data_IF_358998117874
#
_entry.id   IF_358998117874
#
_cell.length_a   1.000
_cell.length_b   1.000
_cell.length_c   1.000
_cell.angle_alpha   90.00
_cell.angle_beta   90.00
_cell.angle_gamma   90.00
#
_symmetry.space_group_name_H-M   'P 1'
#
loop_
_entity.id
_entity.type
_entity.pdbx_description
1 polymer ?
#
# COMPACT_ATOMS: atom_id res chain seq x y z
N UNK A 1 -20.71 18.27 -11.71
CA UNK A 1 -19.46 18.53 -13.02
C UNK A 1 -18.18 17.99 -12.41
N UNK A 2 -17.63 17.32 -12.88
CA UNK A 2 -15.93 16.60 -12.40
C UNK A 2 -15.39 17.81 -12.30
N UNK A 3 -14.30 18.24 -11.26
CA UNK A 3 -13.14 18.78 -11.33
C UNK A 3 -11.62 18.34 -12.27
N UNK A 4 -11.53 19.10 -12.88
CA UNK A 4 -10.06 19.21 -13.47
C UNK A 4 -9.23 19.02 -12.76
N UNK A 5 -8.49 18.08 -13.06
CA UNK A 5 -6.90 18.44 -12.45
C UNK A 5 -6.50 19.68 -12.08
N UNK A 6 -6.29 20.80 -12.58
CA UNK A 6 -6.03 21.94 -12.15
C UNK A 6 -6.89 22.59 -11.33
N UNK A 7 -8.03 22.05 -11.15
CA UNK A 7 -9.54 23.03 -9.78
C UNK A 7 -8.13 21.87 -8.76
N UNK A 8 -8.17 20.71 -8.98
CA UNK A 8 -7.93 19.58 -7.67
C UNK A 8 -6.19 20.27 -7.08
N UNK A 9 -5.30 20.84 -7.95
CA UNK A 9 -4.28 21.00 -7.79
C UNK A 9 -4.24 22.49 -7.14
N UNK A 10 -4.93 23.07 -7.68
CA UNK A 10 -5.18 24.62 -6.69
C UNK A 10 -5.89 24.28 -5.50
N UNK A 11 -7.27 23.64 -5.20
CA UNK A 11 -7.56 23.26 -4.00
C UNK A 11 -6.55 22.81 -3.05
N UNK A 12 -5.69 21.47 -3.15
CA UNK A 12 -4.56 21.25 -2.71
C UNK A 12 -3.55 22.15 -2.43
N UNK A 13 -3.13 22.99 -3.38
CA UNK A 13 -2.14 23.98 -2.95
C UNK A 13 -3.22 24.94 -1.74
N UNK A 14 -4.30 25.55 -1.96
CA UNK A 14 -5.08 26.40 -1.02
C UNK A 14 -4.88 25.46 0.83
N UNK A 15 -4.98 24.34 0.82
CA UNK A 15 -5.07 23.42 2.31
C UNK A 15 -3.81 23.26 2.46
N UNK A 16 -2.31 23.09 1.42
CA UNK A 16 -1.60 22.90 2.13
C UNK A 16 -0.67 24.05 3.07
N UNK A 17 -1.40 25.34 2.30
CA UNK A 17 -0.92 26.63 2.81
C UNK A 17 -1.93 26.92 4.11
N UNK A 18 -2.76 26.70 4.27
CA UNK A 18 -4.09 26.90 5.31
C UNK A 18 -3.13 25.95 6.31
N UNK A 19 -2.76 24.51 6.28
CA UNK A 19 -1.90 23.93 6.83
C UNK A 19 -0.06 24.32 7.60
N UNK A 20 0.05 24.95 6.38
CA UNK A 20 1.33 25.48 6.92
C UNK A 20 1.40 27.04 8.14
N UNK A 21 0.06 27.52 7.62
CA UNK A 21 -0.39 28.63 8.31
C UNK A 21 -0.60 28.04 9.94
N UNK A 22 -1.28 27.00 9.85
CA UNK A 22 -1.75 26.83 10.87
C UNK A 22 -0.65 25.81 12.29
N UNK A 23 0.34 24.81 11.41
CA UNK A 23 1.04 24.44 12.00
C UNK A 23 2.78 24.25 11.98
N UNK A 24 2.66 25.26 11.14
CA UNK A 24 4.09 26.22 10.88
C UNK A 24 5.19 25.58 9.89
N UNK A 25 4.78 23.88 10.19
CA UNK A 25 5.73 22.76 9.59
C UNK A 25 5.39 21.45 9.85
N UNK A 26 5.21 20.93 8.36
CA UNK A 26 4.75 19.84 7.83
C UNK A 26 5.57 18.46 7.46
N UNK A 27 5.23 17.11 7.67
CA UNK A 27 5.89 16.61 7.08
C UNK A 27 4.96 15.33 6.00
N UNK A 28 5.01 15.17 5.09
CA UNK A 28 4.80 14.38 3.80
C UNK A 28 3.34 13.37 4.54
N UNK A 29 4.16 12.63 5.47
CA UNK A 29 3.00 12.24 6.28
C UNK A 29 1.62 11.95 6.49
N UNK A 30 2.22 13.38 7.18
CA UNK A 30 0.94 14.09 7.90
C UNK A 30 0.29 14.57 7.03
N UNK A 31 0.68 15.77 6.09
CA UNK A 31 0.06 16.16 4.46
C UNK A 31 -0.97 15.27 3.99
N UNK A 32 -0.48 13.60 2.91
CA UNK A 32 -1.24 13.30 3.30
C UNK A 32 -2.15 12.33 4.10
N UNK A 33 -1.87 12.38 5.43
CA UNK A 33 -2.95 12.14 6.60
C UNK A 33 -4.09 12.94 6.82
N UNK A 34 -3.95 14.54 6.53
CA UNK A 34 -4.76 15.49 6.57
C UNK A 34 -5.90 15.67 4.93
N UNK A 35 -5.47 15.65 3.98
CA UNK A 35 -5.49 16.25 2.87
C UNK A 35 -6.14 15.10 1.86
N UNK A 36 -5.54 13.71 1.98
CA UNK A 36 -5.82 12.30 1.22
C UNK A 36 -6.86 11.43 1.85
N UNK A 37 -6.67 10.99 2.94
CA UNK A 37 -6.62 9.67 4.03
C UNK A 37 -8.19 10.88 4.33
N UNK A 38 -8.04 11.35 5.15
CA UNK A 38 -8.89 12.14 5.72
C UNK A 38 -9.85 13.59 4.93
N UNK A 39 -10.59 13.92 4.32
CA UNK A 39 -11.46 15.04 3.85
C UNK A 39 -11.41 16.13 4.97
N UNK A 40 -10.07 16.64 4.72
CA UNK A 40 -9.92 18.00 5.36
C UNK A 40 -10.60 18.91 4.44
N UNK A 41 -11.83 19.71 5.05
CA UNK A 41 -13.08 20.73 4.44
C UNK A 41 -13.38 20.23 3.35
N UNK A 42 -13.89 19.30 3.24
CA UNK A 42 -14.83 18.62 1.81
C UNK A 42 -14.29 17.84 1.49
N UNK A 43 -14.05 17.72 0.06
CA UNK A 43 -13.76 16.54 -0.50
C UNK A 43 -12.18 15.59 -0.16
N UNK A 44 -11.64 14.66 -0.48
CA UNK A 44 -10.70 13.93 -0.03
C UNK A 44 -9.87 14.11 -1.54
N UNK A 45 -8.34 15.00 -1.55
CA UNK A 45 -7.97 14.98 -3.09
C UNK A 45 -6.45 13.64 -2.98
N UNK A 46 -6.63 12.64 -4.05
CA UNK A 46 -5.49 12.17 -4.12
C UNK A 46 -4.41 12.63 -4.12
N UNK A 47 -2.95 11.64 -3.29
CA UNK A 47 -2.16 11.88 -3.42
C UNK A 47 -0.95 12.67 -4.15
N UNK A 48 -1.44 12.16 -5.58
CA UNK A 48 -0.36 13.02 -7.10
C UNK A 48 -1.09 14.36 -7.27
N UNK A 49 -2.04 14.71 -6.78
CA UNK A 49 -2.25 16.16 -6.67
C UNK A 49 -1.78 17.15 -6.01
N UNK A 50 -1.61 16.56 -4.55
CA UNK A 50 -0.75 17.11 -3.06
C UNK A 50 0.72 17.53 -3.39
N UNK A 51 1.12 16.14 -4.62
CA UNK A 51 2.65 16.02 -4.56
C UNK A 51 2.61 17.20 -5.13
N UNK A 52 1.92 17.40 -6.55
CA UNK A 52 1.74 18.18 -7.60
C UNK A 52 2.13 19.75 -7.28
N UNK A 53 0.71 19.82 -6.66
CA UNK A 53 0.58 21.05 -5.46
C UNK A 53 1.70 21.41 -5.04
N UNK A 54 2.22 20.42 -3.45
CA UNK A 54 3.42 20.86 -3.14
C UNK A 54 4.76 21.05 -3.53
N UNK A 55 5.30 20.73 -5.16
CA UNK A 55 6.51 20.99 -6.03
C UNK A 55 6.11 22.11 -6.20
N UNK A 56 4.38 22.95 -6.89
CA UNK A 56 4.66 24.18 -7.10
C UNK A 56 5.12 25.43 -6.34
N UNK A 57 4.47 25.00 -4.88
CA UNK A 57 4.22 25.90 -3.72
C UNK A 57 6.08 25.84 -3.36
N UNK A 58 7.00 24.79 -3.49
CA UNK A 58 8.38 24.90 -2.97
C UNK A 58 8.80 25.38 -3.97
N UNK A 59 8.59 25.67 -5.69
CA UNK A 59 9.30 26.31 -6.66
C UNK A 59 8.91 27.65 -7.04
N UNK A 60 7.82 28.01 -6.19
CA UNK A 60 7.49 29.53 -6.00
C UNK A 60 7.84 30.46 -4.66
N UNK A 61 8.74 29.06 -4.08
CA UNK A 61 9.37 29.73 -2.47
C UNK A 61 7.97 30.34 -1.62
N UNK A 62 6.47 29.37 -1.79
CA UNK A 62 5.42 29.70 -0.69
C UNK A 62 5.85 28.70 0.12
N UNK A 63 6.67 28.00 0.52
CA UNK A 63 7.07 27.22 1.57
C UNK A 63 8.33 26.62 1.29
N UNK A 64 9.56 26.77 2.20
CA UNK A 64 10.44 25.99 2.38
C UNK A 64 10.75 24.88 2.64
N UNK A 65 11.69 23.80 1.67
CA UNK A 65 12.11 22.46 2.27
C UNK A 65 12.94 22.64 3.04
N UNK A 66 13.32 22.19 4.28
CA UNK A 66 13.83 21.34 4.98
C UNK A 66 14.42 19.87 4.92
N UNK A 67 15.69 20.06 5.48
CA UNK A 67 16.45 18.38 5.29
C UNK A 67 17.36 18.11 6.72
N UNK A 68 16.76 17.65 7.80
CA UNK A 68 17.86 17.30 8.64
C UNK A 68 17.87 15.50 8.74
N UNK A 69 19.17 14.91 9.28
CA UNK A 69 19.16 13.83 9.72
C UNK A 69 18.74 13.42 11.30
N UNK A 70 17.93 12.20 11.30
CA UNK A 70 17.40 11.93 12.47
C UNK A 70 18.80 11.33 13.24
N UNK A 71 18.95 10.99 14.33
CA UNK A 71 19.85 10.65 15.28
C UNK A 71 20.10 9.10 14.48
N UNK A 72 19.47 8.42 14.03
CA UNK A 72 19.58 7.27 13.48
C UNK A 72 19.80 7.17 11.87
N UNK A 73 20.62 8.80 11.30
CA UNK A 73 21.11 8.65 10.17
C UNK A 73 20.32 8.51 8.87
N UNK A 74 18.80 8.47 9.37
CA UNK A 74 17.72 8.57 8.18
C UNK A 74 17.12 10.29 7.91
N UNK A 75 17.26 10.63 6.93
CA UNK A 75 16.96 12.02 6.94
C UNK A 75 15.03 12.58 6.33
N UNK A 76 15.37 13.59 7.72
CA UNK A 76 14.23 13.82 7.39
C UNK A 76 13.47 15.29 6.51
N UNK A 77 12.80 15.13 5.86
CA UNK A 77 11.75 16.23 5.31
C UNK A 77 10.96 16.65 5.32
N UNK A 78 11.12 17.95 6.20
CA UNK A 78 10.22 18.86 6.31
C UNK A 78 9.41 19.82 5.50
N UNK A 79 8.17 20.52 5.24
CA UNK A 79 7.68 21.98 4.86
C UNK A 79 7.52 22.89 5.32
N UNK A 80 7.86 23.82 5.82
CA UNK A 80 8.26 25.25 6.37
C UNK A 80 7.48 25.89 5.87
N UNK A 81 6.46 26.32 6.80
CA UNK A 81 5.75 28.21 6.56
C UNK A 81 6.51 29.11 5.94
N UNK A 82 6.62 29.90 5.09
CA UNK A 82 7.08 31.66 4.55
C UNK A 82 6.54 32.71 5.70
N UNK A 83 6.21 32.31 6.02
CA UNK A 83 4.95 33.68 6.59
C UNK A 83 5.96 34.42 7.68
N UNK A 84 5.60 36.08 7.17
CA UNK A 84 6.69 36.74 8.28
C UNK A 84 7.30 37.20 9.71
N UNK A 85 5.95 36.30 10.27
CA UNK A 85 5.97 36.56 11.79
C UNK A 85 6.30 35.51 12.54
N UNK A 86 7.28 34.20 12.46
CA UNK A 86 6.77 32.92 12.77
C UNK A 86 8.29 32.37 13.01
N UNK A 87 9.30 32.66 12.76
CA UNK A 87 10.68 32.04 12.52
C UNK A 87 10.87 31.53 13.72
N UNK A 88 10.57 31.54 15.23
CA UNK A 88 10.81 30.75 16.06
C UNK A 88 9.62 29.82 16.12
N UNK A 89 8.45 29.86 16.12
CA UNK A 89 7.34 29.14 16.12
C UNK A 89 7.83 28.08 15.00
N UNK A 90 8.05 28.49 14.00
CA UNK A 90 8.51 27.40 12.52
C UNK A 90 9.75 26.54 12.70
N UNK A 91 10.70 27.41 14.09
CA UNK A 91 11.72 26.57 14.57
C UNK A 91 11.42 25.03 15.68
N UNK A 92 10.36 25.78 16.17
CA UNK A 92 9.91 25.03 17.26
C UNK A 92 9.06 23.61 16.70
N UNK A 93 8.29 24.46 15.68
CA UNK A 93 7.13 22.94 14.99
C UNK A 93 7.90 22.41 14.55
N UNK A 94 9.06 22.54 13.42
CA UNK A 94 10.11 21.94 12.99
C UNK A 94 11.19 20.96 14.13
N UNK A 95 11.31 21.26 15.10
CA UNK A 95 12.02 20.57 15.86
C UNK A 95 10.74 19.18 16.12
N UNK A 96 9.84 19.50 16.55
CA UNK A 96 8.50 18.67 17.29
C UNK A 96 8.34 17.47 16.06
N UNK A 97 8.09 18.04 14.73
CA UNK A 97 7.97 17.38 13.78
C UNK A 97 8.40 16.26 13.69
N UNK A 98 9.71 16.78 13.49
CA UNK A 98 11.46 16.44 13.50
C UNK A 98 11.29 15.00 14.22
N UNK A 99 11.41 15.19 15.57
CA UNK A 99 11.26 14.10 16.56
C UNK A 99 10.28 13.09 16.63
N UNK A 100 8.64 13.70 16.28
CA UNK A 100 7.75 12.51 15.86
C UNK A 100 8.02 11.58 14.54
N UNK A 101 8.27 12.17 13.20
CA UNK A 101 8.36 11.52 12.54
C UNK A 101 9.74 10.13 12.27
N UNK A 102 10.46 11.16 13.25
CA UNK A 102 12.04 9.98 13.94
C UNK A 102 11.64 8.97 14.05
N UNK A 103 10.38 9.32 15.31
CA UNK A 103 9.82 8.06 16.16
C UNK A 103 9.50 6.90 15.54
N UNK A 104 8.63 7.86 14.45
CA UNK A 104 7.31 6.94 13.65
C UNK A 104 8.45 6.07 12.66
N UNK A 105 9.19 6.51 11.95
CA UNK A 105 10.44 5.91 10.76
C UNK A 105 10.75 4.92 11.60
N UNK A 106 11.31 4.93 12.95
CA UNK A 106 12.27 3.77 14.10
C UNK A 106 10.68 2.35 13.58
N UNK A 107 9.69 2.64 14.06
CA UNK A 107 8.65 1.95 14.10
C UNK A 107 8.32 1.26 12.56
N UNK A 108 8.67 1.79 11.85
CA UNK A 108 8.08 1.58 10.17
C UNK A 108 9.02 0.72 10.17
N UNK A 109 10.61 1.11 10.16
CA UNK A 109 11.57 0.23 9.29
C UNK A 109 12.79 -0.73 10.35
N UNK A 110 12.41 0.19 11.74
CA UNK A 110 13.41 -0.40 12.55
C UNK A 110 14.76 -0.27 12.57
N UNK A 111 15.75 -0.69 12.92
CA UNK A 111 17.54 -0.65 12.83
C UNK A 111 17.83 -1.92 12.18
N UNK A 112 18.95 -1.38 12.11
CA UNK A 112 19.92 -3.07 11.70
C UNK A 112 20.11 -4.20 12.83
N UNK A 113 19.70 -3.87 13.54
CA UNK A 113 19.50 -5.03 15.22
C UNK A 113 18.19 -5.16 15.46
N UNK A 114 17.29 -4.37 15.20
CA UNK A 114 15.59 -5.23 15.40
C UNK A 114 14.61 -4.66 14.44
N UNK A 115 13.98 -5.22 13.71
CA UNK A 115 13.08 -5.54 12.62
C UNK A 115 11.80 -3.91 12.82
N UNK A 116 11.06 -3.33 11.95
CA UNK A 116 10.69 -2.38 12.10
C UNK A 116 8.87 -3.51 12.60
N UNK A 117 7.67 -2.35 13.45
CA UNK A 117 7.30 -3.19 13.96
C UNK A 117 6.04 -2.48 13.06
N UNK A 118 5.76 -2.11 12.63
CA UNK A 118 4.56 -2.07 11.22
C UNK A 118 4.17 -3.00 10.46
N UNK A 119 5.32 -3.63 10.02
CA UNK A 119 4.93 -5.10 9.01
C UNK A 119 4.63 -5.64 9.47
N UNK A 120 5.26 -6.75 10.42
CA UNK A 120 4.90 -7.66 11.12
C UNK A 120 3.35 -7.83 11.61
N UNK A 121 3.37 -6.52 12.36
CA UNK A 121 1.97 -6.19 12.74
C UNK A 121 1.02 -6.60 12.09
N UNK A 122 1.01 -6.03 11.03
CA UNK A 122 -0.41 -6.36 10.06
C UNK A 122 0.00 -7.43 9.21
N UNK A 123 0.78 -8.51 9.43
CA UNK A 123 1.11 -9.60 9.21
C UNK A 123 0.43 -10.56 10.30
N UNK A 124 0.32 -10.23 11.33
CA UNK A 124 0.22 -10.98 12.47
C UNK A 124 -1.85 -10.56 12.85
N UNK A 125 -2.30 -9.29 12.23
CA UNK A 125 -3.87 -9.00 12.17
C UNK A 125 -4.08 -10.05 10.84
N UNK A 126 -3.55 -10.00 10.12
CA UNK A 126 -3.82 -10.67 8.70
C UNK A 126 -4.05 -12.02 9.30
N UNK A 127 -3.13 -13.24 9.72
CA UNK A 127 -3.06 -14.40 9.52
C UNK A 127 -4.55 -14.46 11.15
N UNK A 128 -4.19 -13.36 12.27
CA UNK A 128 -5.58 -13.88 13.05
C UNK A 128 -6.84 -13.88 12.02
N UNK A 129 -6.83 -13.06 11.50
CA UNK A 129 -8.29 -12.48 10.49
C UNK A 129 -8.68 -13.75 9.56
N UNK A 130 -7.50 -14.37 8.88
CA UNK A 130 -8.06 -15.65 7.84
C UNK A 130 -8.14 -17.30 8.75
N UNK A 131 -7.79 -16.74 9.90
CA UNK A 131 -7.67 -18.26 10.48
C UNK A 131 -9.00 -18.06 10.87
N UNK A 132 -9.50 -16.75 11.96
CA UNK A 132 -10.89 -16.28 12.02
C UNK A 132 -12.22 -17.07 11.03
N UNK A 133 -11.63 -16.64 10.04
CA UNK A 133 -12.62 -17.10 8.92
C UNK A 133 -12.99 -18.74 8.66
N UNK A 134 -12.04 -19.37 9.20
CA UNK A 134 -11.75 -21.49 8.81
C UNK A 134 -12.42 -21.34 7.38
N UNK A 135 -12.57 -20.46 6.40
CA UNK A 135 -12.42 -20.54 4.83
C UNK A 135 -11.26 -20.85 4.18
N UNK A 136 -10.22 -20.86 4.35
CA UNK A 136 -8.42 -21.25 3.96
C UNK A 136 -8.20 -22.33 4.97
N UNK A 137 -7.38 -23.29 3.75
CA UNK A 137 -6.71 -24.49 4.34
C UNK A 137 -5.22 -23.62 4.21
N UNK A 138 -4.64 -22.94 5.44
CA UNK A 138 -3.36 -22.16 4.94
C UNK A 138 -2.14 -23.35 5.08
N UNK A 139 -1.09 -22.95 4.29
CA UNK A 139 0.19 -23.57 3.84
C UNK A 139 0.68 -23.33 5.10
N UNK A 140 0.81 -22.59 5.65
CA UNK A 140 1.36 -22.26 7.53
C UNK A 140 0.54 -22.28 8.66
N UNK A 141 -0.23 -23.05 9.15
CA UNK A 141 -1.59 -22.60 9.74
C UNK A 141 -0.85 -21.69 10.95
N UNK A 142 0.70 -22.31 11.73
CA UNK A 142 0.96 -20.83 12.90
C UNK A 142 1.55 -19.60 12.14
N UNK A 143 1.07 -19.07 10.93
CA UNK A 143 1.71 -18.13 10.40
C UNK A 143 3.29 -18.14 10.35
N UNK A 144 3.14 -16.66 9.54
CA UNK A 144 4.58 -16.56 9.41
C UNK A 144 5.10 -17.08 7.70
N UNK A 145 5.80 -16.62 7.16
CA UNK A 145 6.83 -16.44 6.11
C UNK A 145 6.59 -18.03 5.33
N UNK A 146 6.38 -17.74 3.77
CA UNK A 146 6.11 -19.11 2.89
C UNK A 146 7.63 -19.13 1.98
N UNK A 147 8.27 -19.61 2.33
CA UNK A 147 9.47 -19.89 1.30
C UNK A 147 9.24 -20.59 0.40
N UNK A 148 8.30 -21.71 0.18
CA UNK A 148 7.84 -22.60 -1.09
C UNK A 148 6.31 -23.05 -0.98
N UNK A 149 5.85 -22.85 -2.09
CA UNK A 149 4.44 -23.29 -2.06
C UNK A 149 4.14 -23.69 -3.63
N UNK A 150 3.27 -24.78 -4.04
CA UNK A 150 3.23 -25.50 -5.27
C UNK A 150 3.98 -26.07 -5.69
N UNK A 151 5.23 -26.38 -4.73
CA UNK A 151 6.48 -27.34 -4.97
C UNK A 151 7.18 -26.66 -6.45
N UNK A 152 7.23 -25.13 -5.59
CA UNK A 152 8.25 -23.89 -6.22
C UNK A 152 8.85 -23.22 -5.07
N UNK A 153 10.21 -23.30 -4.93
CA UNK A 153 10.95 -22.24 -3.93
C UNK A 153 10.74 -20.45 -4.71
N UNK A 154 10.32 -20.01 -3.48
CA UNK A 154 9.75 -18.75 -4.71
C UNK A 154 11.57 -17.64 -4.33
N UNK A 155 11.22 -16.50 -5.05
CA UNK A 155 12.29 -15.75 -5.18
C UNK A 155 11.77 -14.45 -3.71
N UNK A 156 12.25 -14.72 -2.96
CA UNK A 156 11.55 -14.26 -1.33
C UNK A 156 10.13 -14.61 -0.81
N UNK A 157 10.20 -14.81 0.27
CA UNK A 157 8.77 -15.69 0.81
C UNK A 157 7.72 -15.00 0.08
N UNK A 158 6.71 -15.61 0.29
CA UNK A 158 5.29 -14.57 0.79
C UNK A 158 5.09 -14.74 1.69
N UNK A 159 3.58 -13.49 1.93
CA UNK A 159 3.48 -13.11 3.70
C UNK A 159 2.76 -14.31 3.85
N UNK A 160 1.73 -14.95 3.55
CA UNK A 160 0.93 -16.32 3.57
C UNK A 160 0.71 -16.53 2.34
N UNK A 161 -0.08 -18.11 2.42
CA UNK A 161 -0.46 -18.63 1.10
C UNK A 161 -1.43 -19.61 1.77
N UNK A 162 -2.23 -20.20 0.80
CA UNK A 162 -3.37 -20.94 1.38
C UNK A 162 -4.10 -21.90 0.33
N UNK A 163 -5.36 -22.43 0.75
CA UNK A 163 -5.88 -23.18 -0.52
C UNK A 163 -7.30 -22.45 0.02
N UNK A 164 -8.31 -22.20 -0.94
CA UNK A 164 -9.28 -21.17 -0.60
C UNK A 164 -10.36 -22.78 -1.60
N UNK A 165 -11.24 -23.33 -0.97
CA UNK A 165 -12.14 -24.14 -1.53
C UNK A 165 -13.46 -23.25 -1.92
N UNK A 166 -13.77 -22.96 -3.07
CA UNK A 166 -15.58 -22.49 -3.51
C UNK A 166 -16.48 -23.58 -3.33
N UNK A 167 -17.25 -22.72 -2.86
CA UNK A 167 -18.79 -23.74 -2.85
C UNK A 167 -20.02 -23.04 -2.87
N UNK A 168 -20.35 -23.50 -4.14
CA UNK A 168 -21.91 -22.84 -5.17
C UNK A 168 -22.76 -23.86 -4.93
N UNK A 169 -24.21 -23.49 -4.39
CA UNK A 169 -24.98 -24.45 -3.97
C UNK A 169 -25.02 -25.66 -3.01
N UNK A 170 -24.13 -25.38 -2.51
CA UNK A 170 -23.35 -26.77 -1.40
C UNK A 170 -22.38 -27.72 -2.14
N UNK A 171 -22.27 -27.31 -3.28
CA UNK A 171 -21.16 -28.12 -4.06
C UNK A 171 -19.80 -27.64 -4.04
N UNK A 172 -19.06 -28.19 -3.67
CA UNK A 172 -17.85 -27.61 -3.64
C UNK A 172 -17.17 -28.11 -5.01
N UNK A 173 -16.11 -26.60 -5.60
CA UNK A 173 -15.69 -26.63 -6.52
C UNK A 173 -14.02 -27.14 -6.88
N UNK A 174 -13.44 -26.78 -7.67
CA UNK A 174 -12.08 -26.95 -7.94
C UNK A 174 -11.15 -25.67 -6.69
N UNK A 175 -9.97 -26.39 -6.19
CA UNK A 175 -9.71 -25.53 -5.20
C UNK A 175 -8.28 -24.55 -5.83
N UNK A 176 -8.72 -23.11 -5.09
CA UNK A 176 -7.83 -22.17 -5.78
C UNK A 176 -6.58 -22.03 -4.56
N UNK A 177 -5.84 -22.10 -4.82
CA UNK A 177 -4.13 -21.61 -4.87
C UNK A 177 -4.35 -20.15 -4.16
N UNK A 178 -4.04 -19.44 -3.41
CA UNK A 178 -3.73 -18.07 -2.34
C UNK A 178 -2.56 -17.82 -2.26
N UNK A 179 -1.73 -17.61 -3.46
CA UNK A 179 -0.33 -16.44 -2.73
C UNK A 179 -0.78 -15.12 -2.12
N UNK A 180 -0.56 -14.66 -0.76
CA UNK A 180 -1.16 -13.25 -0.23
C UNK A 180 0.74 -12.50 0.19
N UNK A 181 0.36 -11.35 -0.24
CA UNK A 181 1.23 -10.41 -0.09
C UNK A 181 0.72 -9.10 0.93
N UNK A 182 1.23 -8.60 1.76
CA UNK A 182 1.08 -7.49 2.86
C UNK A 182 1.92 -6.60 2.77
N UNK A 183 1.57 -5.76 2.77
CA UNK A 183 2.25 -4.34 2.60
C UNK A 183 1.22 -3.35 3.31
N UNK A 184 1.91 -3.19 4.45
CA UNK A 184 1.50 -2.09 5.50
C UNK A 184 2.13 -0.70 5.62
N UNK A 185 3.09 -0.31 4.52
CA UNK A 185 3.10 0.82 4.19
C UNK A 185 2.57 1.93 4.27
N UNK A 186 2.74 3.04 5.02
CA UNK A 186 2.12 4.45 4.81
C UNK A 186 2.39 5.54 3.18
N UNK A 187 1.65 4.62 2.59
CA UNK A 187 2.22 4.92 1.08
C UNK A 187 0.31 4.72 0.46
N UNK A 188 -0.03 5.38 -0.60
CA UNK A 188 -0.87 4.98 -1.46
C UNK A 188 -0.06 3.89 -2.29
N UNK A 189 -0.71 3.01 -2.43
CA UNK A 189 -0.35 1.94 -4.02
C UNK A 189 -1.18 2.12 -4.88
N UNK A 190 -0.36 2.83 -5.78
CA UNK A 190 -0.76 2.54 -7.48
C UNK A 190 -0.24 1.86 -8.48
N UNK A 191 -0.39 1.55 -9.74
CA UNK A 191 0.11 0.50 -10.73
C UNK A 191 1.48 0.82 -10.96
N UNK A 192 1.96 2.05 -10.74
CA UNK A 192 3.45 2.44 -10.52
C UNK A 192 4.62 1.71 -9.55
N UNK A 193 3.74 1.10 -8.64
CA UNK A 193 4.62 1.21 -7.31
C UNK A 193 5.03 -0.68 -7.38
N UNK A 194 6.36 -1.24 -7.01
CA UNK A 194 6.98 -2.19 -7.59
C UNK A 194 6.43 -3.25 -6.27
N UNK A 195 5.76 -2.71 -5.12
CA UNK A 195 4.74 -3.79 -4.17
C UNK A 195 3.87 -4.40 -4.90
N UNK A 196 3.01 -4.12 -5.57
CA UNK A 196 2.15 -5.13 -6.41
C UNK A 196 2.68 -6.39 -7.31
N UNK A 197 3.93 -6.07 -7.70
CA UNK A 197 4.68 -7.20 -8.59
C UNK A 197 5.31 -8.16 -7.79
N UNK A 198 5.74 -7.65 -6.54
CA UNK A 198 6.12 -9.24 -5.78
C UNK A 198 5.25 -10.09 -5.62
N UNK A 199 4.10 -9.77 -5.42
CA UNK A 199 2.55 -11.01 -5.74
C UNK A 199 3.00 -11.45 -7.20
N UNK A 200 2.81 -10.05 -7.77
CA UNK A 200 2.26 -11.09 -9.53
C UNK A 200 3.29 -11.56 -9.78
N UNK A 201 4.75 -11.38 -10.12
CA UNK A 201 6.19 -12.01 -10.06
C UNK A 201 6.17 -13.65 -9.48
N UNK A 202 5.50 -13.43 -8.19
CA UNK A 202 5.71 -14.86 -7.74
C UNK A 202 4.38 -16.03 -7.98
N UNK A 203 3.08 -15.33 -8.17
CA UNK A 203 2.05 -16.01 -8.58
C UNK A 203 2.02 -16.46 -10.42
N UNK A 204 3.19 -15.79 -10.97
CA UNK A 204 3.17 -15.84 -12.22
C UNK A 204 4.37 -17.35 -12.61
N UNK A 205 5.50 -17.17 -11.32
CA UNK A 205 5.92 -18.32 -11.66
C UNK A 205 5.35 -19.83 -10.82
N UNK A 206 4.31 -19.36 -9.77
CA UNK A 206 3.72 -20.11 -9.36
C UNK A 206 3.04 -21.31 -10.65
N UNK A 207 2.22 -20.24 -11.58
CA UNK A 207 1.41 -20.69 -12.76
C UNK A 207 2.24 -21.38 -13.34
N UNK A 208 3.27 -21.13 -13.95
CA UNK A 208 4.36 -21.75 -14.76
C UNK A 208 4.59 -23.43 -14.10
N UNK A 209 4.80 -23.10 -12.74
CA UNK A 209 5.17 -24.52 -12.13
C UNK A 209 4.10 -25.33 -12.59
N UNK A 210 2.88 -25.07 -12.22
CA UNK A 210 1.55 -26.02 -12.12
C UNK A 210 1.27 -26.07 -13.63
N UNK A 211 1.58 -25.30 -14.29
CA UNK A 211 1.71 -25.57 -15.80
C UNK A 211 -0.23 -25.50 -16.16
N UNK A 212 -0.59 -24.77 -15.41
CA UNK A 212 -2.44 -24.34 -15.15
C UNK A 212 -3.43 -25.10 -14.19
N UNK A 213 -2.65 -26.32 -13.97
CA UNK A 213 -3.10 -27.50 -13.35
C UNK A 213 -4.21 -26.63 -12.20
N UNK A 214 -3.50 -25.90 -11.76
CA UNK A 214 -4.42 -25.34 -10.09
C UNK A 214 -4.39 -24.01 -10.53
N UNK A 215 -6.10 -23.79 -10.20
CA UNK A 215 -6.35 -22.00 -10.27
C UNK A 215 -5.39 -21.65 -9.02
N UNK A 216 -5.02 -20.21 -9.66
CA UNK A 216 -4.36 -19.54 -8.31
C UNK A 216 -5.35 -17.79 -8.65
N UNK A 217 -5.36 -17.44 -7.67
CA UNK A 217 -6.20 -16.11 -6.85
C UNK A 217 -5.36 -15.39 -6.73
N UNK A 218 -4.11 -14.60 -6.95
CA UNK A 218 -3.22 -13.40 -6.01
C UNK A 218 -4.07 -12.47 -4.94
N UNK A 219 -3.81 -12.57 -3.72
CA UNK A 219 -4.27 -11.64 -2.96
C UNK A 219 -3.38 -10.37 -2.33
N UNK A 220 -3.45 -9.18 -2.74
CA UNK A 220 -2.92 -8.39 -2.47
C UNK A 220 -3.47 -7.55 -1.02
N UNK A 221 -2.80 -7.08 -0.08
CA UNK A 221 -3.28 -6.33 1.52
C UNK A 221 -2.11 -4.96 1.64
N UNK A 222 -3.34 -3.99 1.30
CA UNK A 222 -2.78 -2.89 1.82
C UNK A 222 -3.09 -1.75 2.33
N UNK A 223 -2.34 -1.43 2.88
CA UNK A 223 -3.02 0.02 3.92
C UNK A 223 -4.24 1.17 2.84
N UNK A 224 -3.45 1.40 1.70
CA UNK A 224 -4.31 2.04 0.86
C UNK A 224 -4.09 1.92 -0.92
N UNK A 225 -4.88 1.90 -1.23
CA UNK A 225 -4.96 1.41 -2.86
C UNK A 225 -5.69 2.77 -3.53
N UNK A 226 -5.24 3.53 -4.63
CA UNK A 226 -5.43 4.21 -5.87
C UNK A 226 -6.62 3.25 -6.63
N UNK A 227 -7.47 4.06 -6.59
CA UNK A 227 -8.77 3.67 -7.40
C UNK A 227 -7.85 2.75 -8.52
N UNK A 228 -7.09 3.31 -9.23
CA UNK A 228 -6.20 2.59 -11.08
C UNK A 228 -5.56 1.05 -10.50
N UNK A 229 -5.15 1.26 -8.96
CA UNK A 229 -4.60 -0.48 -8.75
C UNK A 229 -6.01 -1.17 -8.64
N UNK A 230 -7.16 -1.00 -8.31
CA UNK A 230 -8.51 -1.92 -8.44
C UNK A 230 -8.78 -2.43 -9.81
N UNK A 231 -8.58 -1.03 -11.04
CA UNK A 231 -8.95 -1.74 -11.73
C UNK A 231 -7.71 -2.37 -12.84
N UNK A 232 -6.52 -2.40 -12.62
CA UNK A 232 -5.05 -2.88 -12.77
C UNK A 232 -5.76 -4.74 -12.23
N UNK A 233 -6.01 -4.92 -11.09
CA UNK A 233 -6.90 -6.10 -9.74
C UNK A 233 -7.48 -6.62 -10.65
N UNK A 234 -8.44 -6.26 -11.21
CA UNK A 234 -10.17 -6.55 -12.24
C UNK A 234 -9.16 -7.04 -13.92
N UNK A 235 -8.78 -6.44 -14.19
CA UNK A 235 -8.12 -6.83 -15.75
C UNK A 235 -7.13 -8.10 -15.43
N UNK A 236 -5.76 -7.61 -14.54
CA UNK A 236 -4.87 -8.97 -14.55
C UNK A 236 -5.29 -9.86 -13.63
N UNK A 237 -6.67 -10.06 -13.08
CA UNK A 237 -6.87 -11.07 -11.98
C UNK A 237 -6.10 -11.40 -10.82
N UNK A 238 -6.61 -10.36 -10.34
CA UNK A 238 -5.35 -10.17 -8.26
C UNK A 238 -6.72 -9.72 -7.99
N UNK A 239 -7.13 -9.94 -6.30
CA UNK A 239 -7.78 -9.11 -5.65
C UNK A 239 -7.02 -8.22 -4.54
N UNK A 240 -7.69 -6.89 -4.36
CA UNK A 240 -6.94 -6.40 -3.61
C UNK A 240 -7.68 -6.31 -2.07
N UNK A 241 -7.18 -5.94 -0.82
CA UNK A 241 -7.57 -5.45 0.15
C UNK A 241 -6.93 -4.58 0.89
N UNK A 242 -7.75 -3.30 0.97
CA UNK A 242 -7.49 -2.09 1.55
C UNK A 242 -8.16 -2.17 2.71
N UNK A 243 -7.04 -1.88 3.84
CA UNK A 243 -7.45 -2.25 5.29
C UNK A 243 -7.66 -0.64 5.89
N UNK A 244 -7.65 0.40 4.72
CA UNK A 244 -7.24 1.55 5.63
C UNK A 244 -7.09 2.00 6.61
N UNK A 245 -6.16 0.95 7.51
CA UNK A 245 -5.52 1.39 9.11
C UNK A 245 -3.84 0.92 8.81
N UNK A 246 -3.08 1.26 9.44
CA UNK A 246 -2.02 0.93 9.65
C UNK A 246 -1.67 0.44 10.51
N UNK A 247 -1.57 -0.77 10.78
CA UNK A 247 -1.62 -1.44 12.14
C UNK A 247 0.32 -1.51 12.63
N UNK A 248 -0.05 -1.84 13.96
CA UNK A 248 1.44 -1.33 14.41
C UNK A 248 1.65 -2.33 15.82
N UNK A 249 2.84 -2.93 16.20
CA UNK A 249 2.94 -4.00 16.97
C UNK A 249 3.20 -3.01 18.10
N UNK A 250 3.33 -3.79 19.40
CA UNK A 250 3.63 -2.85 20.95
C UNK A 250 4.73 -2.00 20.90
N UNK A 251 4.32 -0.93 20.82
CA UNK A 251 4.77 0.29 21.28
C UNK A 251 4.10 1.07 22.75
N UNK A 252 4.90 1.88 23.26
CA UNK A 252 4.47 2.35 24.34
C UNK A 252 2.98 3.85 23.73
N UNK A 253 1.92 3.30 24.51
CA UNK A 253 0.84 3.93 24.15
C UNK A 253 1.20 5.47 24.14
N UNK A 254 1.66 6.28 25.03
CA UNK A 254 1.87 7.63 25.15
C UNK A 254 2.33 7.94 23.82
N UNK A 255 3.56 7.40 23.33
CA UNK A 255 4.35 7.58 22.50
C UNK A 255 3.31 7.41 21.29
N UNK A 256 2.78 6.34 21.17
CA UNK A 256 1.54 6.08 19.59
C UNK A 256 0.33 7.50 19.67
N UNK A 257 -0.13 7.79 21.02
CA UNK A 257 -1.08 8.71 21.18
C UNK A 257 -0.44 10.17 20.88
N UNK A 258 0.94 10.18 21.14
CA UNK A 258 1.29 11.72 20.83
C UNK A 258 1.71 11.95 19.46
N UNK A 259 1.80 10.73 18.39
CA UNK A 259 2.08 10.75 17.09
C UNK A 259 1.09 10.43 16.12
N UNK A 260 -0.55 9.79 16.71
CA UNK A 260 -1.27 10.08 16.27
C UNK A 260 -2.07 11.73 16.02
N UNK A 261 -1.96 12.28 17.14
CA UNK A 261 -2.55 13.27 17.22
C UNK A 261 -1.68 14.64 16.62
N UNK A 262 -0.76 14.43 16.70
CA UNK A 262 0.27 15.41 16.27
C UNK A 262 0.68 15.13 14.62
N UNK A 263 0.96 14.53 13.75
CA UNK A 263 1.31 13.74 12.91
C UNK A 263 -0.14 13.57 11.90
N UNK A 264 -1.39 13.92 12.94
CA UNK A 264 -2.62 13.35 12.35
C UNK A 264 -2.51 11.94 11.73
N UNK A 265 -2.16 10.81 12.20
CA UNK A 265 -1.93 9.53 11.96
C UNK A 265 -3.07 8.57 12.71
N UNK A 266 -3.99 9.03 12.61
CA UNK A 266 -5.49 8.63 13.14
C UNK A 266 -5.72 7.27 13.25
N UNK A 267 -5.65 6.70 11.53
CA UNK A 267 -5.29 5.51 11.08
C UNK A 267 -4.02 4.06 11.82
N UNK A 268 -3.33 4.88 12.62
CA UNK A 268 -1.83 4.25 12.71
C UNK A 268 -2.56 3.38 14.28
N UNK A 269 -3.06 1.68 14.05
CA UNK A 269 -4.09 1.59 15.47
C UNK A 269 -2.88 0.24 16.06
N UNK A 270 -2.57 0.07 17.02
CA UNK A 270 -2.26 -0.80 17.74
C UNK A 270 -3.29 -2.13 18.17
N UNK A 271 -3.65 -2.95 17.13
CA UNK A 271 -4.71 -4.04 17.13
C UNK A 271 -3.88 -5.31 17.37
N UNK A 272 -4.80 -6.26 18.11
CA UNK A 272 -3.96 -7.42 18.63
C UNK A 272 -5.09 -8.46 18.01
N UNK A 273 -5.11 -9.76 17.13
CA UNK A 273 -5.90 -10.53 16.68
C UNK A 273 -6.50 -10.02 15.30
N UNK A 274 -7.72 -10.56 14.83
CA UNK A 274 -8.91 -10.16 14.05
C UNK A 274 -9.14 -8.58 13.56
N UNK A 275 -9.07 -8.17 11.88
CA UNK A 275 -9.54 -7.55 11.80
C UNK A 275 -10.44 -7.54 11.08
N UNK A 276 -12.02 -6.66 11.56
CA UNK A 276 -13.48 -7.07 10.77
C UNK A 276 -13.37 -6.64 9.48
N UNK A 277 -12.32 -5.75 9.07
CA UNK A 277 -12.74 -5.48 7.22
C UNK A 277 -11.59 -6.41 6.78
N UNK A 278 -11.06 -7.03 7.42
CA UNK A 278 -10.06 -8.41 6.84
C UNK A 278 -10.94 -9.38 6.73
N UNK A 279 -11.19 -9.96 7.92
CA UNK A 279 -12.36 -10.48 8.00
C UNK A 279 -13.37 -11.05 7.03
N UNK A 280 -13.84 -9.48 6.71
CA UNK A 280 -15.45 -9.25 5.99
C UNK A 280 -15.12 -9.52 4.13
N UNK A 281 -13.79 -9.24 4.17
CA UNK A 281 -13.14 -9.45 2.76
C UNK A 281 -12.89 -10.90 2.18
N UNK A 282 -12.52 -11.58 3.31
CA UNK A 282 -11.79 -13.00 3.09
C UNK A 282 -13.25 -13.73 3.12
N UNK A 283 -14.03 -13.41 3.85
CA UNK A 283 -15.35 -14.04 4.23
C UNK A 283 -16.29 -14.12 3.05
N UNK A 284 -16.50 -12.80 3.42
CA UNK A 284 -17.72 -12.19 2.23
C UNK A 284 -17.21 -11.72 0.56
N UNK A 285 -16.53 -11.49 0.37
CA UNK A 285 -16.49 -10.62 -0.95
C UNK A 285 -15.60 -11.40 -1.96
N UNK A 286 -13.97 -12.11 -1.30
CA UNK A 286 -13.67 -13.31 -1.87
C UNK A 286 -13.75 -14.20 -2.10
N UNK A 287 -14.55 -15.09 -1.73
CA UNK A 287 -15.77 -16.29 -2.13
C UNK A 287 -16.45 -15.42 -3.19
N UNK A 288 -16.76 -14.79 -3.45
CA UNK A 288 -18.07 -14.28 -4.82
C UNK A 288 -16.99 -14.02 -5.97
N UNK A 289 -15.91 -13.72 -5.82
CA UNK A 289 -14.50 -13.23 -6.59
C UNK A 289 -13.50 -14.31 -6.94
N UNK A 290 -14.04 -15.55 -6.20
CA UNK A 290 -12.01 -15.62 -6.24
C UNK A 290 -12.02 -16.63 -7.50
N UNK A 291 -13.13 -17.27 -8.22
CA UNK A 291 -13.47 -18.12 -9.10
C UNK A 291 -12.86 -16.78 -10.15
N UNK A 292 -13.61 -15.72 -10.80
CA UNK A 292 -13.65 -15.05 -11.69
C UNK A 292 -12.36 -14.68 -11.58
N UNK A 293 -11.35 -13.98 -10.42
CA UNK A 293 -10.08 -13.74 -9.80
C UNK A 293 -9.25 -15.31 -10.60
N UNK A 294 -9.38 -15.60 -10.16
CA UNK A 294 -8.31 -16.97 -10.92
C UNK A 294 -8.68 -17.57 -12.40
N UNK A 295 -9.65 -17.10 -12.89
CA UNK A 295 -9.88 -17.50 -14.22
C UNK A 295 -9.33 -16.03 -14.99
N UNK A 296 -9.13 -14.83 -14.83
CA UNK A 296 -8.70 -13.55 -15.11
C UNK A 296 -7.11 -13.57 -14.88
N UNK A 297 -6.79 -14.21 -14.02
CA UNK A 297 -5.29 -14.26 -13.40
C UNK A 297 -4.50 -15.40 -14.49
N UNK A 298 -5.19 -16.89 -14.71
CA UNK A 298 -5.06 -17.59 -15.57
C UNK A 298 -4.66 -16.87 -16.99
N UNK A 299 -5.55 -16.40 -17.53
CA UNK A 299 -5.26 -15.88 -19.18
C UNK A 299 -3.90 -14.40 -18.89
N UNK A 300 -3.68 -13.78 -17.86
CA UNK A 300 -2.74 -12.69 -17.69
C UNK A 300 -1.31 -13.60 -17.00
N UNK A 301 -1.37 -14.87 -16.57
CA UNK A 301 0.02 -15.68 -16.28
C UNK A 301 0.10 -16.10 -17.44
N UNK A 302 -0.61 -16.82 -18.30
CA UNK A 302 -0.30 -17.55 -19.71
C UNK A 302 0.62 -16.63 -20.71
N UNK A 303 0.13 -15.16 -21.11
CA UNK A 303 1.02 -14.65 -21.79
C UNK A 303 2.53 -14.44 -21.16
N UNK A 304 3.16 -15.04 -21.85
CA UNK A 304 4.59 -14.79 -21.44
C UNK A 304 5.36 -12.92 -21.38
N UNK A 305 4.72 -12.05 -22.62
CA UNK A 305 4.89 -10.86 -21.89
C UNK A 305 4.86 -9.67 -20.92
N UNK A 306 3.29 -10.43 -20.60
CA UNK A 306 3.08 -10.22 -19.21
C UNK A 306 3.62 -10.80 -17.82
N UNK A 307 4.12 -11.88 -17.80
CA UNK A 307 5.22 -12.60 -17.07
C UNK A 307 7.00 -11.31 -17.16
N UNK A 308 7.58 -11.36 -18.25
CA UNK A 308 8.21 -10.33 -18.39
C UNK A 308 8.26 -9.22 -17.64
N UNK A 309 6.99 -8.41 -17.76
CA UNK A 309 6.88 -7.30 -17.47
C UNK A 309 6.39 -7.43 -15.82
N UNK A 310 6.09 -8.71 -15.59
CA UNK A 310 6.04 -7.93 -13.51
C UNK A 310 7.22 -8.27 -12.87
N UNK A 311 8.46 -9.17 -13.91
CA UNK A 311 9.48 -9.58 -13.38
C UNK A 311 10.55 -8.37 -13.52
N UNK A 312 10.32 -6.94 -14.36
CA UNK A 312 10.75 -6.23 -14.61
C UNK A 312 10.29 -4.95 -13.55
N UNK A 313 9.07 -4.64 -13.62
CA UNK A 313 8.03 -3.79 -12.28
C UNK A 313 9.16 -4.50 -11.11
N UNK A 314 9.30 -5.46 -10.84
CA UNK A 314 9.58 -5.80 -9.46
C UNK A 314 10.79 -5.14 -9.21
N UNK A 315 11.78 -5.57 -10.22
CA UNK A 315 13.01 -5.36 -10.11
C UNK A 315 13.50 -3.66 -10.73
N UNK A 316 12.58 -3.21 -10.98
CA UNK A 316 13.08 -1.70 -11.26
C UNK A 316 13.08 -0.89 -9.88
N UNK A 317 14.55 -0.21 -9.90
CA UNK A 317 15.06 0.67 -8.72
C UNK A 317 14.60 2.01 -8.43
N UNK A 318 14.06 2.41 -9.92
CA UNK A 318 13.70 3.84 -10.16
C UNK A 318 12.45 3.65 -10.59
N UNK A 319 11.79 5.68 -10.31
CA UNK A 319 10.21 5.70 -10.54
C UNK A 319 10.31 6.04 -12.31
N UNK A 320 11.01 6.55 -13.04
CA UNK A 320 10.92 6.62 -14.08
C UNK A 320 11.37 5.33 -14.88
N UNK A 321 11.84 4.54 -14.44
CA UNK A 321 12.14 3.70 -15.01
C UNK A 321 10.80 2.63 -15.14
N UNK A 322 10.36 2.27 -13.73
CA UNK A 322 8.60 1.56 -13.62
C UNK A 322 7.04 1.79 -14.52
N UNK A 323 7.81 3.80 -14.63
CA UNK A 323 6.35 4.33 -15.62
C UNK A 323 6.40 3.76 -17.22
N UNK A 324 8.28 4.20 -17.36
CA UNK A 324 8.60 3.19 -18.64
C UNK A 324 7.92 2.02 -18.93
N UNK A 325 8.28 0.92 -17.60
CA UNK A 325 7.65 -0.52 -18.32
C UNK A 325 6.21 -0.59 -18.02
N UNK A 326 5.33 0.03 -16.99
CA UNK A 326 4.33 0.29 -16.96
C UNK A 326 3.59 0.86 -18.39
N UNK A 327 4.22 1.53 -19.00
CA UNK A 327 3.65 2.07 -20.65
C UNK A 327 3.28 1.12 -21.18
N UNK A 328 5.06 0.39 -21.44
CA UNK A 328 4.66 -1.15 -21.98
C UNK A 328 3.83 -2.23 -21.64
N UNK A 329 3.41 -2.28 -20.54
CA UNK A 329 2.24 -3.27 -20.25
C UNK A 329 1.13 -3.08 -20.59
N UNK A 330 0.86 -1.62 -20.30
CA UNK A 330 -0.68 -1.12 -20.72
C UNK A 330 -0.40 -1.44 -22.54
N UNK A 331 -0.10 -0.74 -22.88
CA UNK A 331 0.14 -0.92 -24.56
C UNK A 331 -0.63 -2.48 -24.78
N UNK A 332 0.84 -3.22 -24.43
CA UNK A 332 0.65 -4.94 -24.30
C UNK A 332 -0.85 -5.38 -23.66
N UNK A 333 -1.16 -5.07 -22.74
CA UNK A 333 -2.86 -5.26 -22.16
C UNK A 333 -3.93 -5.07 -23.44
N UNK A 334 -4.05 -3.83 -23.42
CA UNK A 334 -4.56 -3.70 -24.55
C UNK A 334 -4.44 -4.17 -25.50
N UNK A 335 -3.48 -4.59 -26.10
CA UNK A 335 -3.67 -5.73 -27.28
C UNK A 335 -4.01 -7.12 -27.21
N UNK A 336 -4.11 -7.37 -25.70
CA UNK A 336 -5.02 -8.52 -25.12
C UNK A 336 -6.28 -8.24 -25.02
N UNK A 337 -7.16 -7.26 -25.22
CA UNK A 337 -8.36 -6.56 -24.91
C UNK A 337 -8.88 -5.77 -23.56
N UNK A 338 -8.05 -5.53 -22.96
CA UNK A 338 -7.83 -5.07 -21.52
C UNK A 338 -8.28 -3.84 -21.82
N UNK A 339 -9.08 -3.11 -21.12
CA UNK A 339 -9.19 -1.36 -21.15
C UNK A 339 -8.23 -0.66 -21.05
N UNK A 340 -6.63 -0.59 -20.40
CA UNK A 340 -5.38 -0.21 -20.05
C UNK A 340 -5.85 1.10 -19.18
N UNK A 341 -7.02 1.40 -18.77
CA UNK A 341 -7.34 2.21 -17.59
C UNK A 341 -6.66 2.32 -16.31
N UNK A 342 -5.70 1.82 -15.95
CA UNK A 342 -5.21 1.44 -14.76
C UNK A 342 -3.93 2.71 -15.02
#
# INVERSE_FOLDING_TARGET
>A
MRRSEAEYVSLARQRLLALAHEHHALTHVEIQARISDVPWKGEAIDPHHVTRALRQLTDNGDLLVDHAPTRGGRDVQLFLSTAPRTKTAVEKAARRKRLLLSRYLGWAQGTPSRPGLIGPAAEQVFHASIVSTGAFTLARPEGGDVKSFLGLALPGPLDSAGFFLPVANGIPGRAIAVPIEIKNLRDWIYPANAEPYQLLDKAARLHVKVDGQVPIAPVFVCRRAHYTTFLMAKQFGFFVIETKRQFIGDVDEDKLNEVRAELWLTDLINHQGADEKIVRALATTFPKQAQVTAERWAVTAEDPDMRDYFARMRNATSAPRRSRILEKAREHASSMGFDGGW
#
